data_IF_150902879108
#
_entry.id   IF_150902879108
#
_cell.length_a   1.000
_cell.length_b   1.000
_cell.length_c   1.000
_cell.angle_alpha   90.00
_cell.angle_beta   90.00
_cell.angle_gamma   90.00
#
_symmetry.space_group_name_H-M   'P 1'
#
loop_
_entity.id
_entity.type
_entity.pdbx_description
1 polymer ?
#
# COMPACT_ATOMS: atom_id res chain seq x y z
N UNK A 1 -4.23 -3.38 -19.25
CA UNK A 1 -6.01 -2.40 -19.53
C UNK A 1 -6.37 -2.52 -18.07
N UNK A 2 -7.02 -3.66 -17.23
CA UNK A 2 -7.45 -3.31 -15.73
C UNK A 2 -6.66 -2.39 -15.20
N UNK A 3 -5.21 -2.90 -15.00
CA UNK A 3 -4.62 -2.06 -13.87
C UNK A 3 -4.86 -0.35 -14.30
N UNK A 4 -5.21 -0.11 -15.48
CA UNK A 4 -5.15 1.88 -15.97
C UNK A 4 -6.41 2.06 -15.50
N UNK A 5 -7.43 1.43 -15.91
CA UNK A 5 -9.21 1.42 -15.16
C UNK A 5 -9.20 1.21 -13.79
N UNK A 6 -8.31 0.38 -13.29
CA UNK A 6 -8.36 1.00 -11.44
C UNK A 6 -7.36 1.89 -11.45
N UNK A 7 -6.41 2.20 -11.55
CA UNK A 7 -5.83 3.28 -11.33
C UNK A 7 -6.49 4.70 -11.77
N UNK A 8 -7.28 4.91 -12.57
CA UNK A 8 -7.94 5.82 -13.28
C UNK A 8 -9.41 5.65 -12.22
N UNK A 9 -9.56 5.16 -11.69
CA UNK A 9 -11.01 5.18 -10.48
C UNK A 9 -10.40 5.69 -9.01
N UNK A 10 -8.68 5.18 -8.76
CA UNK A 10 -8.13 5.98 -7.58
C UNK A 10 -7.99 7.24 -8.06
N UNK A 11 -7.55 7.58 -8.75
CA UNK A 11 -7.18 9.16 -9.52
C UNK A 11 -8.60 10.29 -9.10
N UNK A 12 -9.79 9.24 -9.56
CA UNK A 12 -10.87 10.21 -9.41
C UNK A 12 -11.72 10.34 -8.23
N UNK A 13 -10.99 9.16 -7.15
CA UNK A 13 -11.45 9.31 -5.65
C UNK A 13 -10.46 10.58 -5.24
N UNK A 14 -8.96 10.34 -5.77
CA UNK A 14 -8.27 11.29 -4.99
C UNK A 14 -8.10 12.96 -5.60
N UNK A 15 -8.53 13.06 -6.48
CA UNK A 15 -8.81 14.31 -7.05
C UNK A 15 -10.52 14.57 -6.67
N UNK A 16 -11.11 13.74 -5.91
CA UNK A 16 -12.14 14.77 -6.14
C UNK A 16 -13.15 14.59 -7.26
N UNK A 17 -12.82 14.07 -8.35
CA UNK A 17 -13.73 14.50 -9.44
C UNK A 17 -13.73 15.84 -10.40
N UNK A 18 -12.62 16.30 -9.80
CA UNK A 18 -11.74 17.63 -10.08
C UNK A 18 -10.50 17.28 -11.50
N UNK A 19 -10.29 18.01 -12.72
CA UNK A 19 -9.19 17.57 -13.36
C UNK A 19 -8.40 18.97 -12.55
N UNK A 20 -9.13 20.24 -11.95
CA UNK A 20 -7.91 21.15 -11.45
C UNK A 20 -7.41 20.78 -10.20
N UNK A 21 -7.92 19.76 -9.45
CA UNK A 21 -6.90 19.71 -8.59
C UNK A 21 -5.64 18.16 -9.03
N UNK A 22 -5.54 17.88 -10.39
CA UNK A 22 -4.79 17.12 -10.83
C UNK A 22 -3.64 17.92 -11.56
N UNK A 23 -4.67 19.08 -11.83
CA UNK A 23 -3.50 20.17 -12.97
C UNK A 23 -3.02 21.26 -11.98
N UNK A 24 -3.71 21.54 -11.25
CA UNK A 24 -3.31 22.64 -9.93
C UNK A 24 -2.14 22.41 -8.73
N UNK A 25 -1.82 20.98 -8.93
CA UNK A 25 -0.59 20.25 -8.55
C UNK A 25 0.44 21.46 -7.87
N UNK A 26 1.00 22.15 -7.66
CA UNK A 26 2.38 22.62 -7.49
C UNK A 26 3.35 21.69 -6.67
N UNK A 27 4.27 21.83 -7.17
CA UNK A 27 4.94 21.21 -6.46
C UNK A 27 5.89 21.66 -4.94
N UNK A 28 5.44 21.13 -4.21
CA UNK A 28 5.43 21.17 -2.49
C UNK A 28 6.27 20.37 -2.23
N UNK A 29 7.13 20.42 -1.42
CA UNK A 29 8.21 19.80 0.12
C UNK A 29 7.42 18.15 0.29
N UNK A 30 5.87 18.29 0.15
CA UNK A 30 5.06 17.50 0.28
C UNK A 30 5.47 15.84 -0.64
N UNK A 31 5.68 16.50 -2.12
CA UNK A 31 5.38 15.55 -3.56
C UNK A 31 7.27 15.29 -3.21
N UNK A 32 8.21 15.97 -2.37
CA UNK A 32 9.68 15.33 -2.44
C UNK A 32 9.59 14.29 -1.21
N UNK A 33 8.54 14.72 -0.29
CA UNK A 33 8.48 13.54 0.74
C UNK A 33 8.19 12.29 0.10
N UNK A 34 6.49 12.24 -0.71
CA UNK A 34 5.94 11.61 -1.22
C UNK A 34 6.67 10.35 -2.50
N UNK A 35 7.73 11.19 -2.89
CA UNK A 35 8.43 10.59 -4.26
C UNK A 35 9.80 9.28 -3.15
N UNK A 36 10.17 9.93 -2.10
CA UNK A 36 11.06 9.14 -0.74
C UNK A 36 10.26 8.13 -0.44
N UNK A 37 9.02 8.18 -0.07
CA UNK A 37 8.53 7.66 0.31
C UNK A 37 8.16 5.64 -0.22
N UNK A 38 7.71 6.58 -2.00
CA UNK A 38 7.59 5.61 -2.42
C UNK A 38 8.76 4.69 -3.33
N UNK A 39 9.82 5.69 -3.44
CA UNK A 39 10.84 4.67 -3.50
C UNK A 39 11.81 3.54 -2.33
N UNK A 40 11.35 4.07 -1.38
CA UNK A 40 11.42 3.57 -0.03
C UNK A 40 10.55 2.02 0.08
N UNK A 41 9.26 2.36 -0.25
CA UNK A 41 8.12 1.52 0.00
C UNK A 41 8.70 0.36 -1.13
N UNK A 42 9.08 0.91 -2.60
CA UNK A 42 9.64 0.13 -3.81
C UNK A 42 10.68 -0.52 -3.92
N UNK A 43 11.29 -0.11 -2.45
CA UNK A 43 12.66 -0.80 -2.38
C UNK A 43 12.37 -2.09 -1.01
N UNK A 44 11.76 -2.01 -0.95
CA UNK A 44 11.08 -2.75 0.59
C UNK A 44 10.69 -4.18 0.09
N UNK A 45 9.23 -3.67 -0.82
CA UNK A 45 8.43 -4.55 -1.50
C UNK A 45 9.50 -5.43 -2.16
N UNK A 46 10.14 -4.52 -3.10
CA UNK A 46 11.21 -5.95 -4.49
C UNK A 46 12.22 -6.11 -3.15
N UNK A 47 12.84 -5.93 -1.97
CA UNK A 47 13.44 -6.73 -1.33
C UNK A 47 13.03 -7.66 -0.49
N UNK A 48 11.66 -7.52 -0.08
CA UNK A 48 10.88 -8.65 0.63
C UNK A 48 11.21 -10.19 -0.75
N UNK A 49 11.40 -10.04 -1.40
CA UNK A 49 11.49 -11.39 -2.40
C UNK A 49 13.28 -12.37 -2.26
N UNK A 50 13.81 -10.90 -2.09
CA UNK A 50 15.78 -11.57 -1.71
C UNK A 50 15.77 -11.42 -0.29
N UNK A 51 14.85 -11.95 0.67
CA UNK A 51 14.69 -12.54 1.34
C UNK A 51 15.45 -13.65 1.76
N UNK A 52 16.75 -13.23 2.56
CA UNK A 52 17.39 -14.35 2.82
C UNK A 52 16.79 -15.93 3.39
N UNK A 53 16.81 -17.09 2.85
CA UNK A 53 16.46 -18.57 3.04
C UNK A 53 16.82 -18.83 4.84
N UNK A 54 15.76 -18.81 5.38
CA UNK A 54 15.66 -19.13 6.60
C UNK A 54 15.75 -18.12 8.13
N UNK A 55 15.27 -16.87 7.29
CA UNK A 55 14.69 -15.94 8.46
C UNK A 55 13.37 -16.15 8.36
N UNK A 56 12.53 -15.38 9.79
CA UNK A 56 11.39 -16.08 10.21
C UNK A 56 10.56 -14.49 9.70
N UNK A 57 9.56 -14.33 8.91
CA UNK A 57 9.34 -12.89 8.66
C UNK A 57 8.96 -12.48 9.31
N UNK A 58 8.27 -12.30 10.81
CA UNK A 58 7.97 -11.93 12.12
C UNK A 58 9.14 -11.28 11.96
N UNK A 59 10.61 -11.76 12.21
CA UNK A 59 11.90 -11.06 12.17
C UNK A 59 12.24 -10.27 11.62
N UNK A 60 11.83 -9.91 10.16
CA UNK A 60 12.17 -9.01 9.41
C UNK A 60 11.23 -7.65 9.41
N UNK A 61 10.07 -8.33 10.26
CA UNK A 61 9.13 -7.12 10.32
C UNK A 61 9.36 -6.72 11.42
N UNK A 62 10.17 -7.29 12.55
CA UNK A 62 11.05 -6.65 13.63
C UNK A 62 11.92 -5.86 13.17
N UNK A 63 12.53 -6.20 12.43
CA UNK A 63 14.10 -5.28 12.15
C UNK A 63 13.23 -4.15 11.36
N UNK A 64 12.52 -4.11 10.55
CA UNK A 64 12.09 -2.53 9.73
C UNK A 64 11.47 -2.04 11.28
N UNK A 65 10.47 -2.58 11.91
CA UNK A 65 9.98 -1.77 13.05
C UNK A 65 11.18 -0.85 13.74
N UNK A 66 12.37 -1.64 14.20
CA UNK A 66 13.44 -1.48 14.67
C UNK A 66 14.02 -0.04 14.19
N UNK A 67 14.40 -0.40 12.87
CA UNK A 67 14.60 0.66 12.23
C UNK A 67 14.18 2.12 12.18
N UNK A 68 13.15 1.77 11.75
CA UNK A 68 11.96 2.90 11.46
C UNK A 68 12.18 3.50 13.00
N UNK A 69 11.97 2.95 14.15
CA UNK A 69 11.94 3.42 15.21
C UNK A 69 13.19 3.97 15.60
N UNK A 70 14.55 3.94 15.16
CA UNK A 70 15.61 4.80 15.37
C UNK A 70 15.57 5.69 14.44
N UNK A 71 15.42 5.83 13.12
CA UNK A 71 14.89 7.10 12.07
C UNK A 71 14.10 7.95 12.60
N UNK A 72 12.67 7.43 13.35
CA UNK A 72 11.64 8.64 13.60
C UNK A 72 12.42 9.05 15.39
N UNK A 73 13.05 8.49 15.98
CA UNK A 73 13.48 8.78 17.13
C UNK A 73 14.06 10.17 16.95
N UNK A 74 15.19 10.54 16.62
CA UNK A 74 15.77 11.82 16.26
C UNK A 74 14.68 12.81 15.71
N UNK A 75 14.02 12.30 14.89
CA UNK A 75 12.42 13.51 14.36
C UNK A 75 11.77 13.87 15.53
N UNK A 76 10.97 13.13 16.06
CA UNK A 76 10.54 12.78 17.11
C UNK A 76 11.29 13.82 18.77
N UNK A 77 12.32 13.82 19.03
CA UNK A 77 13.07 14.35 19.68
C UNK A 77 13.12 16.14 19.63
N UNK A 78 12.97 15.93 18.23
CA UNK A 78 13.21 17.65 16.90
C UNK A 78 11.67 17.84 17.84
N UNK A 79 10.57 17.93 17.29
CA UNK A 79 9.53 18.13 17.39
C UNK A 79 9.12 18.38 19.00
N UNK A 80 9.72 17.35 19.63
CA UNK A 80 9.45 17.83 21.31
C UNK A 80 10.28 18.81 21.95
N UNK A 81 11.48 19.04 21.20
CA UNK A 81 12.41 20.16 21.54
C UNK A 81 11.75 22.05 20.77
N UNK A 82 11.24 22.22 19.81
CA UNK A 82 9.95 23.33 19.26
C UNK A 82 9.10 23.07 20.25
N UNK A 83 8.69 22.26 21.50
CA UNK A 83 7.38 22.71 22.40
C UNK A 83 6.07 21.97 21.61
N UNK A 84 6.04 21.23 20.94
CA UNK A 84 5.04 20.30 20.41
C UNK A 84 5.02 18.93 21.25
N UNK A 85 3.78 18.96 22.19
CA UNK A 85 3.34 17.71 22.91
C UNK A 85 2.57 17.03 22.36
N UNK A 86 2.62 15.75 23.14
CA UNK A 86 1.36 14.68 22.02
C UNK A 86 0.13 15.08 23.85
N UNK A 87 -1.01 14.91 23.39
CA UNK A 87 -1.88 15.28 24.02
C UNK A 87 -2.30 13.81 24.61
N UNK A 88 -1.76 13.52 25.58
CA UNK A 88 -2.03 11.89 25.96
C UNK A 88 -3.51 11.91 27.01
N UNK A 89 -4.97 11.87 26.15
CA UNK A 89 -5.84 11.15 26.31
C UNK A 89 -6.15 10.08 25.93
N UNK A 90 -7.41 9.37 26.15
CA UNK A 90 -7.91 8.21 26.15
C UNK A 90 -8.46 7.94 25.02
N UNK A 91 -8.55 8.72 23.71
CA UNK A 91 -8.91 8.84 22.19
C UNK A 91 -7.56 9.07 21.91
N UNK A 92 -6.55 9.72 21.78
CA UNK A 92 -5.14 9.49 21.72
C UNK A 92 -4.55 8.78 21.37
N UNK A 93 -4.44 7.90 22.38
CA UNK A 93 -3.88 6.62 22.95
C UNK A 93 -4.90 5.64 22.44
N UNK A 94 -6.08 5.54 22.10
CA UNK A 94 -6.91 4.60 21.37
C UNK A 94 -6.51 4.58 19.85
N UNK A 95 -6.40 5.71 19.04
CA UNK A 95 -6.47 6.17 18.19
C UNK A 95 -5.05 5.81 17.66
N UNK A 96 -3.26 6.21 18.68
CA UNK A 96 -2.38 5.36 17.96
C UNK A 96 -2.03 3.63 18.31
N UNK A 97 -3.10 3.08 19.58
CA UNK A 97 -2.98 1.58 19.29
C UNK A 97 -4.09 1.20 18.53
N UNK A 98 -5.05 1.97 17.45
CA UNK A 98 -5.29 1.16 16.49
C UNK A 98 -4.61 1.15 15.02
N UNK A 99 -3.77 2.76 14.64
CA UNK A 99 -3.45 2.64 13.60
C UNK A 99 -2.04 1.81 14.18
N UNK A 100 -1.40 1.15 15.15
CA UNK A 100 -0.08 0.77 15.04
C UNK A 100 -0.72 -0.61 15.60
N UNK A 101 -1.21 -1.10 15.91
CA UNK A 101 -1.44 -2.32 16.64
C UNK A 101 -2.29 -3.59 14.98
N UNK A 102 -3.37 -2.48 15.17
CA UNK A 102 -4.39 -3.06 13.83
C UNK A 102 -4.44 -3.00 12.37
N UNK A 103 -4.06 -1.28 12.06
CA UNK A 103 -4.19 -0.90 10.46
C UNK A 103 -2.37 -0.85 9.98
N UNK A 104 -1.59 -0.94 10.94
CA UNK A 104 0.06 -1.18 10.58
C UNK A 104 0.12 -2.95 10.56
N UNK A 105 0.27 -2.83 11.82
CA UNK A 105 1.16 -4.59 12.23
C UNK A 105 0.09 -5.81 11.69
N UNK A 106 -0.91 -5.29 11.71
CA UNK A 106 -1.99 -6.81 11.56
C UNK A 106 -2.04 -6.53 10.03
N UNK A 107 -2.49 -5.50 9.71
CA UNK A 107 -2.37 -5.00 7.81
C UNK A 107 -1.22 -5.60 7.16
N UNK A 108 0.13 -5.13 7.63
CA UNK A 108 1.17 -6.17 6.88
C UNK A 108 1.51 -7.07 7.03
N UNK A 109 0.93 -7.89 8.38
CA UNK A 109 1.06 -9.47 8.16
C UNK A 109 -0.05 -9.78 6.87
N UNK A 110 -1.38 -9.29 7.36
CA UNK A 110 -1.94 -9.78 6.24
C UNK A 110 -1.72 -9.69 4.84
N UNK A 111 -1.50 -8.46 4.63
CA UNK A 111 -0.84 -7.92 2.98
C UNK A 111 0.52 -9.03 2.58
N UNK A 112 1.10 -8.83 3.67
CA UNK A 112 2.46 -9.59 3.28
C UNK A 112 2.14 -11.26 2.65
N UNK A 113 1.40 -11.86 3.54
CA UNK A 113 0.92 -12.91 3.32
C UNK A 113 0.24 -13.44 1.92
N UNK A 114 -0.83 -12.46 1.97
CA UNK A 114 -1.57 -11.99 0.47
C UNK A 114 -0.56 -11.72 -0.66
N UNK A 115 0.16 -11.08 -0.73
CA UNK A 115 1.49 -11.02 -1.76
C UNK A 115 2.05 -12.31 -2.00
N UNK A 116 2.45 -13.04 -0.54
CA UNK A 116 3.10 -14.75 -1.44
C UNK A 116 2.29 -15.23 -1.70
N UNK A 117 1.02 -15.59 -1.37
CA UNK A 117 -0.25 -16.03 -1.88
C UNK A 117 -0.32 -16.09 -3.76
N UNK A 118 -0.84 -14.55 -3.80
CA UNK A 118 -0.93 -14.51 -5.12
C UNK A 118 0.02 -14.17 -5.54
N UNK A 119 0.97 -13.28 -5.41
CA UNK A 119 2.44 -12.46 -6.18
C UNK A 119 2.19 -11.44 -5.98
N UNK A 120 3.24 -10.31 -6.37
CA UNK A 120 3.68 -9.37 -6.40
C UNK A 120 2.61 -8.45 -6.78
N UNK A 121 2.26 -9.19 -8.20
CA UNK A 121 1.40 -7.75 -9.53
C UNK A 121 0.12 -8.05 -9.15
N UNK A 122 -0.13 -9.21 -8.81
CA UNK A 122 -1.18 -8.77 -8.06
C UNK A 122 -1.69 -8.41 -6.67
N UNK A 123 -1.05 -8.65 -5.76
CA UNK A 123 -0.91 -8.47 -4.06
C UNK A 123 -1.22 -6.97 -4.68
N UNK A 124 -0.25 -6.10 -5.43
CA UNK A 124 0.06 -4.94 -6.00
C UNK A 124 -1.54 -4.19 -5.97
N UNK A 125 -2.15 -4.40 -6.42
CA UNK A 125 -3.55 -3.97 -7.51
C UNK A 125 -4.46 -3.76 -6.29
N UNK A 126 -4.30 -4.73 -4.98
CA UNK A 126 -5.05 -4.77 -3.67
C UNK A 126 -4.96 -3.46 -2.95
N UNK A 127 -4.25 -2.50 -3.17
CA UNK A 127 -3.59 -1.82 -2.59
C UNK A 127 -4.96 -0.58 -3.53
N UNK A 128 -5.22 -0.44 -4.29
CA UNK A 128 -6.35 0.32 -5.10
C UNK A 128 -7.94 0.20 -4.33
N UNK A 129 -8.03 -0.75 -3.37
CA UNK A 129 -8.85 -0.98 -2.78
C UNK A 129 -9.00 -0.35 -1.53
N UNK A 130 -7.99 0.73 -1.03
CA UNK A 130 -7.69 1.54 0.27
C UNK A 130 -8.13 2.59 0.15
N UNK A 131 -8.05 3.62 -0.33
CA UNK A 131 -9.22 4.74 -1.26
C UNK A 131 -10.78 4.73 -1.39
N UNK A 132 -11.22 3.03 -1.21
CA UNK A 132 -12.67 2.37 -1.87
C UNK A 132 -12.87 2.32 -0.25
N UNK A 133 -11.86 1.28 0.58
CA UNK A 133 -12.43 1.24 1.99
C UNK A 133 -12.42 2.52 3.35
N UNK A 134 -11.27 3.97 2.35
CA UNK A 134 -11.62 4.82 3.01
C UNK A 134 -12.79 5.87 2.59
N UNK A 135 -13.41 6.01 1.66
CA UNK A 135 -14.24 6.39 1.67
C UNK A 135 -15.69 5.94 1.66
N UNK A 136 -15.70 4.49 1.91
CA UNK A 136 -16.69 3.46 2.70
C UNK A 136 -16.70 4.00 4.16
N UNK A 137 -15.81 4.14 4.83
CA UNK A 137 -15.09 3.95 6.21
C UNK A 137 -16.42 5.36 6.44
N UNK A 138 -15.25 6.40 5.95
CA UNK A 138 -15.66 7.81 6.33
C UNK A 138 -17.12 8.11 5.98
N UNK A 139 -17.87 7.58 5.22
CA UNK A 139 -19.55 7.79 4.90
C UNK A 139 -19.97 7.26 6.10
N UNK A 140 -19.45 6.13 6.46
CA UNK A 140 -20.39 5.50 7.76
C UNK A 140 -19.68 5.45 8.97
N UNK A 141 -18.83 5.77 9.44
CA UNK A 141 -18.19 6.36 10.54
C UNK A 141 -18.01 8.26 10.98
N UNK A 142 -17.81 8.67 9.73
CA UNK A 142 -17.94 10.05 10.03
C UNK A 142 -19.08 10.76 9.64
N UNK A 143 -19.90 9.93 9.01
CA UNK A 143 -21.37 10.30 8.33
C UNK A 143 -21.41 11.17 7.06
N UNK A 144 -19.52 11.87 6.54
CA UNK A 144 -19.55 11.78 4.95
C UNK A 144 -20.49 11.81 4.31
N UNK A 145 -21.19 12.49 3.47
CA UNK A 145 -22.17 12.40 2.42
C UNK A 145 -20.92 12.03 1.36
N UNK A 146 -21.72 10.48 0.92
CA UNK A 146 -20.73 9.86 -0.32
C UNK A 146 -21.22 11.02 -2.09
N UNK A 147 -20.06 11.63 -2.44
CA UNK A 147 -20.59 12.24 -3.63
C UNK A 147 -20.38 11.48 -5.08
N UNK A 148 -20.77 11.95 -6.48
CA UNK A 148 -20.85 11.20 -7.35
C UNK A 148 -19.52 10.45 -7.82
N UNK A 149 -18.52 10.62 -7.30
CA UNK A 149 -17.07 10.32 -7.74
C UNK A 149 -17.17 9.11 -6.53
N UNK A 150 -17.59 9.28 -5.74
CA UNK A 150 -17.10 8.10 -4.65
C UNK A 150 -17.45 6.40 -5.36
N UNK A 151 -18.88 6.87 -6.48
CA UNK A 151 -19.31 5.46 -6.63
C UNK A 151 -18.43 5.37 -8.15
N UNK A 152 -18.58 6.44 -8.45
CA UNK A 152 -17.91 5.62 -10.09
C UNK A 152 -16.32 5.68 -9.62
N UNK A 153 -15.68 6.47 -9.12
CA UNK A 153 -14.28 5.62 -8.49
C UNK A 153 -14.09 4.39 -8.10
N UNK A 154 -15.51 4.12 -7.32
CA UNK A 154 -15.55 2.60 -6.57
C UNK A 154 -15.56 1.90 -8.01
N UNK A 155 -16.79 1.87 -8.52
CA UNK A 155 -16.65 0.94 -9.87
C UNK A 155 -15.95 0.80 -10.52
N UNK A 156 -14.87 2.00 -11.05
CA UNK A 156 -13.84 1.74 -11.95
C UNK A 156 -12.71 1.22 -11.01
N UNK A 157 -12.49 1.46 -9.58
CA UNK A 157 -11.35 0.16 -8.90
C UNK A 157 -12.38 -1.22 -9.30
N UNK A 158 -12.98 -1.26 -8.93
CA UNK A 158 -13.72 -2.86 -8.57
C UNK A 158 -13.51 -3.62 -10.02
N UNK A 159 -14.10 -2.61 -10.89
CA UNK A 159 -14.18 -3.21 -12.42
C UNK A 159 -12.57 -3.62 -12.88
N UNK A 160 -11.72 -2.73 -13.14
CA UNK A 160 -10.46 -2.59 -13.18
C UNK A 160 -9.69 -3.90 -12.55
N UNK A 161 -9.99 -4.20 -11.25
CA UNK A 161 -9.48 -5.46 -10.66
C UNK A 161 -10.42 -6.49 -10.99
N UNK A 162 -11.20 -6.68 -11.09
CA UNK A 162 -11.82 -7.48 -11.95
C UNK A 162 -11.57 -8.16 -12.95
N UNK A 163 -11.39 -6.98 -13.89
CA UNK A 163 -10.75 -7.13 -15.43
C UNK A 163 -9.31 -8.02 -15.31
N UNK A 164 -8.45 -7.63 -14.29
CA UNK A 164 -7.26 -7.96 -14.55
C UNK A 164 -7.28 -9.57 -13.93
N UNK A 165 -8.16 -9.78 -13.18
CA UNK A 165 -8.19 -10.83 -12.28
C UNK A 165 -8.63 -12.00 -13.51
N UNK A 166 -9.67 -11.52 -14.19
CA UNK A 166 -10.03 -12.67 -15.35
C UNK A 166 -9.50 -12.94 -16.72
N UNK A 167 -7.88 -11.70 -16.89
CA UNK A 167 -7.05 -12.28 -17.76
C UNK A 167 -6.77 -13.54 -17.39
N UNK A 168 -6.78 -14.63 -18.41
CA UNK A 168 -5.71 -15.90 -18.49
C UNK A 168 -4.40 -15.42 -18.38
N UNK A 169 -3.60 -15.84 -17.31
CA UNK A 169 -2.41 -15.86 -17.31
C UNK A 169 -1.43 -15.90 -18.55
N UNK A 170 -1.26 -15.08 -19.25
CA UNK A 170 -0.86 -15.31 -20.90
C UNK A 170 0.50 -16.13 -20.45
N UNK A 171 1.19 -17.38 -21.15
CA UNK A 171 2.26 -17.74 -20.63
C UNK A 171 3.59 -16.20 -20.34
N UNK A 172 3.80 -16.55 -19.73
CA UNK A 172 5.67 -16.11 -19.29
C UNK A 172 6.60 -16.66 -20.31
N UNK A 173 7.29 -16.58 -21.01
CA UNK A 173 8.31 -17.51 -21.54
C UNK A 173 9.20 -17.76 -21.39
N UNK A 174 9.51 -18.72 -20.18
CA UNK A 174 10.28 -18.77 -19.40
C UNK A 174 10.04 -20.29 -18.65
N UNK A 175 9.46 -20.93 -18.83
CA UNK A 175 9.56 -22.34 -17.77
C UNK A 175 9.58 -23.76 -18.92
N UNK A 176 10.32 -23.47 -19.79
CA UNK A 176 10.84 -24.21 -20.65
C UNK A 176 12.36 -24.56 -20.99
N UNK A 177 13.14 -24.44 -20.17
CA UNK A 177 14.64 -25.18 -19.92
C UNK A 177 15.16 -25.88 -18.54
N UNK A 178 14.67 -27.52 -19.39
CA UNK A 178 14.92 -27.71 -18.07
C UNK A 178 14.66 -29.08 -17.81
N UNK A 179 13.90 -29.87 -19.01
CA UNK A 179 13.14 -31.26 -19.37
C UNK A 179 14.27 -31.67 -20.60
N UNK A 180 14.97 -31.77 -20.62
CA UNK A 180 15.66 -32.20 -22.26
C UNK A 180 17.27 -32.56 -22.20
N UNK A 181 16.81 -34.30 -21.43
CA UNK A 181 18.03 -35.29 -21.97
C UNK A 181 19.40 -35.39 -21.48
N UNK A 182 19.54 -36.31 -20.61
CA UNK A 182 20.89 -36.68 -20.87
C UNK A 182 20.67 -38.31 -20.74
N UNK A 183 20.56 -39.38 -22.10
CA UNK A 183 20.59 -41.06 -21.11
C UNK A 183 21.19 -42.00 -20.77
N UNK A 184 21.37 -43.08 -20.05
CA UNK A 184 22.76 -43.74 -19.40
C UNK A 184 23.74 -44.02 -20.01
N UNK A 185 24.97 -43.60 -19.01
CA UNK A 185 26.12 -44.78 -19.10
C UNK A 185 26.82 -45.01 -17.61
#
# INVERSE_FOLDING_TARGET
MGVMVSLAGVLLLISRGSLEVLFGLGLNTGDLWMLVAVLTWSIYTVGLQWRPKGVHPMLQLAAFVFVGLLVMAPMYAWELSGGRTVNLHAGSVAGILYAGVIAAFLGFVCFNAGVIAVGPSVGSLFIHLQPVFAAILSTLLLGEHPAWFHFAGMTLVLGGIALTMRQPRGNEPGATVGAGGRPGA
#
